data_IF_703537194041
#
_entry.id   IF_703537194041
#
_cell.length_a   1.000
_cell.length_b   1.000
_cell.length_c   1.000
_cell.angle_alpha   90.00
_cell.angle_beta   90.00
_cell.angle_gamma   90.00
#
_symmetry.space_group_name_H-M   'P 1'
#
loop_
_entity.id
_entity.type
_entity.pdbx_description
1 polymer ?
#
# COMPACT_ATOMS: atom_id res chain seq x y z
N UNK A 1 3.48 4.95 -9.28
CA UNK A 1 2.40 3.96 -8.27
C UNK A 1 2.73 2.65 -8.83
N UNK A 2 2.65 1.57 -7.28
CA UNK A 2 3.37 0.37 -7.43
C UNK A 2 1.99 -0.27 -8.06
N UNK A 3 0.76 -0.01 -7.93
CA UNK A 3 -0.21 -0.97 -8.09
C UNK A 3 -1.43 0.58 -9.02
N UNK A 4 -1.90 0.24 -9.96
CA UNK A 4 -3.29 0.66 -10.49
C UNK A 4 -4.42 1.48 -9.71
N UNK A 5 -4.37 2.72 -10.12
CA UNK A 5 -6.08 3.21 -9.43
C UNK A 5 -7.27 2.42 -9.22
N UNK A 6 -7.34 1.14 -9.61
CA UNK A 6 -8.94 0.60 -9.65
C UNK A 6 -8.36 -0.90 -8.62
N UNK A 7 -7.25 -1.23 -8.88
CA UNK A 7 -6.65 -2.10 -7.91
C UNK A 7 -6.20 -2.08 -6.38
N UNK A 8 -5.98 -0.12 -5.97
CA UNK A 8 -6.08 0.27 -5.22
C UNK A 8 -7.50 0.07 -4.30
N UNK A 9 -8.13 0.81 -5.28
CA UNK A 9 -9.89 1.20 -5.10
C UNK A 9 -10.31 -0.14 -4.38
N UNK A 10 -10.10 -1.49 -5.18
CA UNK A 10 -10.66 -2.65 -5.24
C UNK A 10 -9.91 -3.29 -3.30
N UNK A 11 -8.23 -3.46 -3.30
CA UNK A 11 -7.59 -3.08 -1.76
C UNK A 11 -8.21 -2.61 -0.83
N UNK A 12 -8.48 -1.27 -1.08
CA UNK A 12 -9.05 -0.61 -0.06
C UNK A 12 -10.89 -0.96 0.62
N UNK A 13 -11.42 -1.03 -0.79
CA UNK A 13 -13.06 -1.50 -0.47
C UNK A 13 -12.93 -3.17 0.34
N UNK A 14 -11.91 -4.41 0.09
CA UNK A 14 -12.06 -4.83 0.80
C UNK A 14 -11.70 -5.01 1.98
N UNK A 15 -10.63 -3.76 2.58
CA UNK A 15 -10.07 -4.03 4.20
C UNK A 15 -11.37 -3.56 4.79
N UNK A 16 -12.84 -3.13 4.45
CA UNK A 16 -13.69 -3.47 5.57
C UNK A 16 -14.21 -4.77 5.85
N UNK A 17 -14.70 -5.68 5.09
CA UNK A 17 -15.27 -7.23 5.04
C UNK A 17 -13.83 -7.62 6.12
N UNK A 18 -12.52 -7.47 5.80
CA UNK A 18 -11.52 -8.09 6.28
C UNK A 18 -11.80 -7.31 7.93
N UNK A 19 -11.74 -6.45 7.73
CA UNK A 19 -11.92 -5.78 9.07
C UNK A 19 -12.82 -6.10 10.15
N UNK A 20 -13.95 -6.35 9.51
CA UNK A 20 -15.07 -7.12 10.41
C UNK A 20 -14.64 -8.29 10.55
N UNK A 21 -13.71 -9.55 9.92
CA UNK A 21 -14.07 -10.96 10.12
C UNK A 21 -12.76 -10.47 11.02
N UNK A 22 -11.23 -9.54 10.90
CA UNK A 22 -10.64 -9.43 11.76
C UNK A 22 -11.03 -9.74 13.39
N UNK A 23 -12.07 -8.66 13.40
CA UNK A 23 -13.13 -8.32 15.14
C UNK A 23 -13.69 -9.76 15.45
N UNK A 24 -13.55 -10.84 14.28
CA UNK A 24 -14.83 -11.93 14.81
C UNK A 24 -14.05 -12.54 14.96
N UNK A 25 -12.51 -12.83 14.37
CA UNK A 25 -11.76 -13.68 14.95
C UNK A 25 -10.79 -13.29 16.26
N UNK A 26 -10.60 -12.26 16.60
CA UNK A 26 -10.02 -11.97 17.69
C UNK A 26 -11.23 -12.01 18.98
N UNK A 27 -12.38 -11.87 18.26
CA UNK A 27 -13.09 -12.62 19.81
C UNK A 27 -13.39 -13.44 20.41
N UNK A 28 -13.19 -14.37 19.17
CA UNK A 28 -12.61 -15.93 19.74
C UNK A 28 -11.40 -16.61 20.43
N UNK A 29 -10.57 -15.12 20.66
CA UNK A 29 -9.27 -15.64 21.62
C UNK A 29 -9.51 -14.15 22.54
N UNK A 30 -10.52 -14.21 23.12
CA UNK A 30 -11.43 -12.98 23.87
C UNK A 30 -10.46 -11.73 24.18
N UNK A 31 -10.31 -11.33 23.20
CA UNK A 31 -9.53 -10.21 22.51
C UNK A 31 -11.06 -9.13 21.58
N UNK A 32 -11.51 -8.17 22.61
CA UNK A 32 -12.60 -7.25 21.84
C UNK A 32 -11.49 -5.96 21.67
N UNK A 33 -12.59 -5.66 20.26
CA UNK A 33 -11.99 -4.65 19.57
C UNK A 33 -13.10 -3.76 19.65
N UNK A 34 -13.46 -2.67 20.47
CA UNK A 34 -13.81 -1.66 19.79
C UNK A 34 -14.35 -1.06 18.50
N UNK A 35 -15.72 -0.21 18.43
CA UNK A 35 -15.19 -0.08 17.12
C UNK A 35 -14.62 1.07 16.69
N UNK A 36 -14.37 1.83 17.17
CA UNK A 36 -13.20 2.95 17.29
C UNK A 36 -11.58 2.28 16.97
N UNK A 37 -11.40 0.96 17.46
CA UNK A 37 -10.30 0.66 17.73
C UNK A 37 -10.20 0.26 16.44
N UNK A 38 -11.44 -0.63 15.69
CA UNK A 38 -11.32 -1.04 14.34
C UNK A 38 -11.30 0.07 13.37
N UNK A 39 -11.78 1.21 13.52
CA UNK A 39 -11.80 2.15 12.57
C UNK A 39 -10.07 2.52 12.28
N UNK A 40 -9.58 3.20 14.02
CA UNK A 40 -8.23 3.17 13.77
C UNK A 40 -7.07 2.20 13.31
N UNK A 41 -7.13 0.84 13.19
CA UNK A 41 -6.53 -0.10 12.64
C UNK A 41 -6.22 0.17 11.37
N UNK A 42 -7.98 -0.06 10.70
CA UNK A 42 -8.17 0.01 9.26
C UNK A 42 -7.29 1.17 8.91
N UNK A 43 -7.91 2.67 9.24
CA UNK A 43 -6.94 3.56 9.28
C UNK A 43 -5.90 3.87 9.13
N UNK A 44 -4.19 3.17 9.66
CA UNK A 44 -3.02 2.48 10.17
C UNK A 44 -2.68 1.83 8.82
N UNK A 45 -4.03 0.54 8.26
CA UNK A 45 -3.60 -0.06 7.09
C UNK A 45 -3.90 0.87 5.86
N UNK A 46 -5.09 1.34 5.94
CA UNK A 46 -5.05 2.06 4.11
C UNK A 46 -3.65 3.21 4.41
N UNK A 47 -3.21 3.84 5.34
CA UNK A 47 -2.24 4.93 4.97
C UNK A 47 -1.24 3.87 4.51
N UNK A 48 -0.71 2.76 5.53
CA UNK A 48 0.10 2.11 4.97
C UNK A 48 0.45 1.65 3.15
N UNK A 49 -0.80 1.42 2.71
CA UNK A 49 -1.55 1.10 1.67
C UNK A 49 -0.85 2.07 0.68
N UNK A 50 -1.39 3.17 0.69
CA UNK A 50 -1.44 4.36 0.26
C UNK A 50 0.19 4.63 0.14
N UNK A 51 0.76 4.44 1.73
CA UNK A 51 2.31 5.12 1.27
C UNK A 51 3.02 4.15 0.34
N UNK A 52 2.65 2.71 0.79
CA UNK A 52 3.42 1.60 -0.67
C UNK A 52 2.87 2.09 -1.83
N UNK A 53 2.02 2.27 -2.28
CA UNK A 53 1.24 2.38 -3.38
C UNK A 53 1.63 3.33 -4.17
N UNK A 54 2.07 4.87 -3.36
CA UNK A 54 2.70 6.07 -3.65
C UNK A 54 4.31 5.96 -3.55
N UNK A 55 4.72 5.18 -2.65
CA UNK A 55 5.92 5.09 -2.82
C UNK A 55 7.41 5.03 -4.49
N UNK A 56 7.90 5.58 -4.94
CA UNK A 56 8.76 5.25 -6.03
C UNK A 56 9.47 3.91 -5.94
N UNK A 57 9.49 3.14 -7.19
CA UNK A 57 10.55 2.07 -7.01
C UNK A 57 11.49 2.37 -7.98
N UNK A 58 12.64 2.72 -6.56
CA UNK A 58 14.23 3.14 -6.81
C UNK A 58 14.93 1.95 -7.76
N UNK A 59 14.40 2.89 -9.38
CA UNK A 59 15.25 2.01 -10.40
C UNK A 59 14.97 2.42 -11.79
N UNK A 60 14.76 4.42 -11.85
CA UNK A 60 15.06 4.52 -13.16
C UNK A 60 15.63 5.95 -13.28
N UNK A 61 16.76 6.21 -12.47
CA UNK A 61 17.44 7.67 -12.43
C UNK A 61 18.52 6.78 -12.39
N UNK A 62 19.52 6.04 -13.22
CA UNK A 62 20.73 6.25 -13.83
C UNK A 62 21.09 5.47 -15.24
N UNK A 63 21.60 6.79 -16.08
CA UNK A 63 22.09 6.06 -17.40
C UNK A 63 21.58 5.85 -18.82
N UNK A 64 21.52 6.93 -19.78
CA UNK A 64 22.46 7.09 -20.74
C UNK A 64 22.74 8.26 -21.09
N UNK A 65 23.13 9.91 -20.31
CA UNK A 65 23.77 10.77 -20.88
C UNK A 65 25.02 10.61 -21.34
N UNK A 66 25.59 9.97 -21.52
CA UNK A 66 27.29 9.21 -21.89
C UNK A 66 27.55 8.53 -23.14
N UNK A 67 27.74 9.01 -24.20
CA UNK A 67 28.34 8.43 -25.41
C UNK A 67 28.46 9.27 -26.58
N UNK A 68 27.80 10.78 -26.33
CA UNK A 68 27.50 11.48 -27.92
C UNK A 68 29.14 12.08 -28.32
N UNK A 69 30.13 12.05 -28.01
CA UNK A 69 31.25 12.81 -28.01
C UNK A 69 32.48 12.04 -28.09
N UNK A 70 32.59 10.80 -28.59
CA UNK A 70 33.88 10.23 -28.46
C UNK A 70 33.90 9.14 -29.80
N UNK A 71 33.62 9.35 -30.62
CA UNK A 71 34.57 8.58 -32.03
C UNK A 71 34.18 9.83 -33.33
N UNK A 72 34.91 10.70 -33.06
CA UNK A 72 36.10 10.73 -33.76
C UNK A 72 36.10 10.49 -35.24
N UNK A 73 35.86 11.26 -36.23
CA UNK A 73 37.29 12.13 -37.14
C UNK A 73 38.27 10.81 -37.56
#
# INVERSE_FOLDING_TARGET
MRISKAGLLVALAFLAPILVELRTVLAWADIHLSVLETVFVGAIIAAGLLLWAFLPEDGDETTSDRDVSNSEL
#
